data_IF_015915258544
#
_entry.id   IF_015915258544
#
_cell.length_a   1.000
_cell.length_b   1.000
_cell.length_c   1.000
_cell.angle_alpha   90.00
_cell.angle_beta   90.00
_cell.angle_gamma   90.00
#
_symmetry.space_group_name_H-M   'P 1'
#
loop_
_entity.id
_entity.type
_entity.pdbx_description
1 polymer ?
#
# COMPACT_ATOMS: atom_id res chain seq x y z
N UNK A 1 -6.92 14.86 5.87
CA UNK A 1 -7.40 14.86 6.92
C UNK A 1 -6.22 15.16 8.28
N UNK A 2 -5.48 13.74 8.26
CA UNK A 2 -4.52 13.26 9.30
C UNK A 2 -3.25 13.52 8.65
N UNK A 3 -2.71 13.61 7.37
CA UNK A 3 -1.42 13.28 6.70
C UNK A 3 -0.82 14.69 7.07
N UNK A 4 -1.20 15.87 6.61
CA UNK A 4 -0.37 17.27 6.76
C UNK A 4 0.42 17.36 8.32
N UNK A 5 -0.80 16.35 9.51
CA UNK A 5 0.17 16.70 10.28
C UNK A 5 1.46 16.03 10.30
N UNK A 6 0.83 14.47 10.26
CA UNK A 6 2.51 14.13 9.76
C UNK A 6 3.35 14.54 9.16
N UNK A 7 3.41 15.04 8.05
CA UNK A 7 4.04 15.91 7.35
C UNK A 7 5.08 17.08 7.64
N UNK A 8 4.28 18.04 8.72
CA UNK A 8 4.65 19.16 9.64
C UNK A 8 5.38 18.71 10.49
N UNK A 9 5.08 17.44 11.47
CA UNK A 9 5.92 16.83 12.82
C UNK A 9 7.33 16.33 11.80
N UNK A 10 7.01 15.44 10.59
CA UNK A 10 8.30 15.14 10.15
C UNK A 10 9.13 15.97 9.39
N UNK A 11 9.17 17.15 8.74
CA UNK A 11 9.94 17.80 8.05
C UNK A 11 9.83 19.18 8.75
N UNK A 12 9.00 19.64 10.24
CA UNK A 12 9.57 20.61 10.91
C UNK A 12 10.23 19.83 12.18
N UNK A 13 10.18 18.64 12.99
CA UNK A 13 10.95 18.13 14.05
C UNK A 13 11.87 17.60 13.66
N UNK A 14 12.23 16.69 12.55
CA UNK A 14 12.99 16.15 11.80
C UNK A 14 12.91 14.48 12.80
N UNK A 15 11.81 14.67 13.02
CA UNK A 15 11.81 12.63 13.18
C UNK A 15 11.02 11.76 12.33
N UNK A 16 11.04 10.34 12.44
CA UNK A 16 10.09 9.83 11.48
C UNK A 16 8.88 9.59 11.91
N UNK A 17 7.67 9.79 11.07
CA UNK A 17 6.19 9.96 11.41
C UNK A 17 5.68 8.50 10.79
N UNK A 18 4.26 8.21 11.20
CA UNK A 18 3.42 7.20 10.35
C UNK A 18 2.86 7.90 10.36
N UNK A 19 1.89 8.03 9.00
CA UNK A 19 0.63 8.85 8.69
C UNK A 19 -0.49 7.89 8.61
N UNK A 20 -1.42 8.46 9.29
CA UNK A 20 -2.89 7.96 9.16
C UNK A 20 -4.27 8.31 8.48
N UNK A 21 -5.05 7.84 8.70
CA UNK A 21 -6.82 8.38 8.67
C UNK A 21 -7.15 8.63 7.13
N UNK A 22 -8.04 7.92 6.97
CA UNK A 22 -9.00 7.55 5.63
C UNK A 22 -7.77 7.66 4.48
N UNK A 23 -7.01 6.69 4.73
CA UNK A 23 -6.03 6.19 4.06
C UNK A 23 -6.79 4.45 3.43
N UNK A 24 -6.92 3.89 2.18
CA UNK A 24 -7.56 2.81 1.56
C UNK A 24 -7.13 2.62 0.35
N UNK A 25 -6.58 3.61 -0.67
CA UNK A 25 -6.02 3.09 -1.94
C UNK A 25 -4.43 2.96 -2.05
N UNK A 26 -4.13 2.04 -2.58
CA UNK A 26 -2.72 1.85 -3.07
C UNK A 26 -1.73 3.41 -3.18
N UNK A 27 -2.63 4.01 -4.23
CA UNK A 27 -1.95 5.14 -4.32
C UNK A 27 -1.89 6.39 -3.85
N UNK A 28 -2.73 6.48 -2.35
CA UNK A 28 -3.14 7.15 -1.29
C UNK A 28 -1.69 7.24 -0.57
N UNK A 29 -1.53 5.71 -0.09
CA UNK A 29 -0.12 5.46 0.20
C UNK A 29 1.16 6.16 -0.81
N UNK A 30 1.67 5.70 -1.66
CA UNK A 30 2.28 5.86 -2.91
C UNK A 30 2.30 7.55 -2.77
N UNK A 31 1.42 8.39 -2.91
CA UNK A 31 1.47 9.35 -2.65
C UNK A 31 1.95 10.28 -1.38
N UNK A 32 1.64 9.53 -0.25
CA UNK A 32 2.20 9.85 0.79
C UNK A 32 3.77 9.99 1.11
N UNK A 33 3.95 8.75 1.10
CA UNK A 33 5.44 8.39 0.89
C UNK A 33 6.32 8.80 -0.43
N UNK A 34 6.03 8.99 -1.66
CA UNK A 34 6.69 9.39 -2.39
C UNK A 34 7.11 11.08 -2.50
N UNK A 35 5.80 12.03 -1.71
CA UNK A 35 6.26 13.00 -1.48
C UNK A 35 6.66 13.34 -0.15
N UNK A 36 7.08 12.53 0.59
CA UNK A 36 7.78 12.66 1.85
C UNK A 36 7.19 13.29 2.56
N UNK A 37 5.80 12.87 2.88
CA UNK A 37 4.96 13.75 4.14
C UNK A 37 4.76 12.20 5.37
N UNK A 38 5.51 11.40 5.09
CA UNK A 38 5.41 10.32 6.30
C UNK A 38 6.70 9.47 5.85
N UNK A 39 7.16 8.46 6.69
CA UNK A 39 8.24 7.68 6.67
C UNK A 39 7.40 6.17 6.80
N UNK A 40 6.14 5.99 7.13
CA UNK A 40 5.64 4.91 7.29
C UNK A 40 3.82 5.49 7.25
N UNK A 41 2.91 4.49 6.35
CA UNK A 41 1.58 4.61 6.63
C UNK A 41 0.92 3.90 7.39
N UNK A 42 -0.13 3.73 8.04
CA UNK A 42 -1.13 3.07 8.83
C UNK A 42 -2.06 3.01 7.97
N UNK A 43 -2.20 1.52 8.04
CA UNK A 43 -3.74 0.95 7.45
C UNK A 43 -4.57 0.69 8.33
N UNK A 44 -5.77 0.79 8.31
CA UNK A 44 -7.12 0.15 9.32
C UNK A 44 -8.30 -0.45 8.94
N UNK A 45 -9.36 0.33 8.82
CA UNK A 45 -10.30 -0.18 8.13
C UNK A 45 -10.09 -0.97 6.57
N UNK A 46 -9.31 -0.75 5.77
CA UNK A 46 -9.51 -1.74 4.81
C UNK A 46 -8.77 -2.94 5.05
N UNK A 47 -7.99 -3.47 5.81
CA UNK A 47 -7.03 -4.59 6.94
C UNK A 47 -8.53 -5.17 7.41
N UNK A 48 -9.69 -4.53 8.03
CA UNK A 48 -10.25 -5.35 9.04
C UNK A 48 -11.70 -6.20 7.87
N UNK A 49 -12.26 -5.73 6.67
CA UNK A 49 -12.51 -6.26 5.40
C UNK A 49 -12.19 -7.43 4.55
N UNK A 50 -10.40 -6.87 4.31
CA UNK A 50 -9.82 -7.50 3.39
C UNK A 50 -8.04 -7.66 4.26
N UNK A 51 -8.00 -8.83 4.73
CA UNK A 51 -6.70 -9.58 5.81
C UNK A 51 -5.86 -9.24 4.67
N UNK A 52 -5.96 -9.84 3.50
CA UNK A 52 -4.65 -9.67 2.43
C UNK A 52 -4.32 -8.64 1.37
N UNK A 53 -5.07 -7.42 1.82
CA UNK A 53 -5.26 -5.98 1.44
C UNK A 53 -3.42 -5.53 0.55
N UNK A 54 -2.77 -5.58 1.43
CA UNK A 54 -1.12 -5.49 1.22
C UNK A 54 -0.89 -6.31 0.08
N UNK A 55 -1.15 -7.76 0.23
CA UNK A 55 -0.58 -8.58 -0.84
C UNK A 55 -1.11 -8.44 -2.10
N UNK A 56 -2.42 -8.08 -2.18
CA UNK A 56 -3.40 -7.93 -3.21
C UNK A 56 -3.16 -6.32 -4.01
N UNK A 57 -2.45 -5.46 -3.29
CA UNK A 57 -1.43 -4.17 -3.74
C UNK A 57 -0.55 -4.35 -3.97
N UNK A 58 0.15 -5.39 -3.70
CA UNK A 58 1.65 -6.00 -4.30
C UNK A 58 1.34 -6.43 -5.62
N UNK A 59 0.56 -7.60 -5.64
CA UNK A 59 -0.17 -7.91 -6.84
C UNK A 59 -0.08 -7.15 -7.99
N UNK A 60 -1.11 -5.67 -8.10
CA UNK A 60 -2.03 -5.10 -8.69
C UNK A 60 -0.49 -4.09 -8.95
N UNK A 61 0.30 -3.44 -8.47
CA UNK A 61 1.86 -2.96 -8.86
C UNK A 61 2.94 -3.97 -9.37
N UNK A 62 2.46 -4.95 -9.65
CA UNK A 62 3.82 -6.01 -10.47
C UNK A 62 4.74 -5.81 -9.09
N UNK A 63 4.30 -5.65 -7.90
CA UNK A 63 5.62 -6.21 -6.85
C UNK A 63 5.66 -7.56 -6.65
N UNK A 64 6.93 -7.60 -5.95
CA UNK A 64 7.18 -9.48 -5.80
C UNK A 64 8.62 -9.38 -4.42
N UNK A 65 8.61 -8.16 -3.96
CA UNK A 65 9.81 -8.26 -2.93
C UNK A 65 8.73 -8.46 -1.68
N UNK A 66 7.51 -8.47 -1.72
CA UNK A 66 7.22 -8.58 -0.57
C UNK A 66 7.29 -10.35 0.35
N UNK A 67 7.28 -10.61 1.49
CA UNK A 67 6.82 -12.06 2.16
C UNK A 67 5.50 -12.42 1.69
N UNK A 68 5.10 -13.71 1.01
CA UNK A 68 4.19 -14.35 1.41
C UNK A 68 4.60 -15.83 1.82
N UNK A 69 3.62 -16.41 2.39
CA UNK A 69 3.62 -17.43 3.31
C UNK A 69 3.61 -18.54 2.01
N UNK A 70 4.23 -19.70 2.31
CA UNK A 70 4.60 -20.83 1.41
C UNK A 70 3.25 -21.35 0.70
N UNK A 71 2.55 -21.28 1.63
CA UNK A 71 0.84 -22.38 1.15
C UNK A 71 -0.16 -20.76 0.20
N UNK A 72 0.61 -19.78 -0.12
CA UNK A 72 -0.12 -18.64 -0.99
C UNK A 72 0.81 -19.00 -1.74
N UNK A 73 1.46 -18.83 -2.46
CA UNK A 73 2.32 -18.91 -3.21
C UNK A 73 1.89 -18.98 -4.58
N UNK A 74 1.34 -19.89 -4.72
CA UNK A 74 0.41 -20.69 -6.06
C UNK A 74 -1.08 -19.83 -6.21
N UNK A 75 -1.48 -18.84 -5.55
CA UNK A 75 -2.96 -18.43 -5.52
C UNK A 75 -2.09 -16.41 -5.59
N UNK A 76 -0.81 -16.23 -5.05
CA UNK A 76 -0.32 -15.03 -5.15
C UNK A 76 0.30 -15.42 -6.45
N UNK A 77 0.84 -16.20 -7.26
CA UNK A 77 1.45 -15.72 -8.53
C UNK A 77 0.04 -16.15 -9.62
N UNK A 78 -1.04 -16.77 -9.71
CA UNK A 78 -2.15 -17.12 -10.14
C UNK A 78 -3.07 -15.24 -10.33
N UNK A 79 -3.68 -14.79 -8.97
CA UNK A 79 -3.61 -13.37 -8.84
C UNK A 79 -2.92 -12.27 -9.93
N UNK A 80 -2.01 -12.54 -9.66
CA UNK A 80 -0.90 -11.55 -10.40
C UNK A 80 -1.26 -11.62 -11.59
N UNK A 81 -0.91 -12.65 -12.27
CA UNK A 81 -1.00 -13.11 -14.02
C UNK A 81 -2.84 -12.58 -14.35
N UNK A 82 -3.75 -12.83 -13.47
CA UNK A 82 -5.08 -12.21 -13.82
C UNK A 82 -5.39 -10.66 -13.62
N UNK A 83 -4.47 -10.76 -12.60
CA UNK A 83 -4.67 -8.42 -12.57
C UNK A 83 -3.87 -8.02 -14.19
N UNK A 84 -2.89 -8.67 -14.27
CA UNK A 84 -1.92 -8.46 -15.36
C UNK A 84 -2.90 -8.18 -16.56
N UNK A 85 -3.24 -9.55 -17.10
CA UNK A 85 -4.23 -9.71 -17.79
C UNK A 85 -5.52 -8.44 -18.29
N UNK A 86 -5.74 -8.12 -16.71
CA UNK A 86 -6.96 -7.24 -16.81
C UNK A 86 -6.97 -5.53 -16.93
N UNK A 87 -5.42 -5.61 -16.72
CA UNK A 87 -4.86 -4.21 -17.06
C UNK A 87 -4.73 -4.45 -18.20
N UNK A 88 -4.26 -5.13 -18.98
CA UNK A 88 -3.62 -5.09 -20.72
C UNK A 88 -4.95 -4.85 -21.37
N UNK A 89 -5.89 -5.47 -20.89
CA UNK A 89 -7.05 -6.00 -21.58
C UNK A 89 -8.13 -4.22 -21.28
N UNK A 90 -7.82 -3.46 -20.94
CA UNK A 90 -8.03 -1.93 -20.35
C UNK A 90 -7.53 -0.76 -20.81
N UNK A 91 -6.24 -1.10 -21.58
CA UNK A 91 -5.27 -0.12 -22.05
C UNK A 91 -5.77 -0.29 -23.49
#
# INVERSE_FOLDING_TARGET
>A
FQTPFADQVRNEAHVSTMAVGNIYEPDHVNSILAAGRADLVALARPHLVDPMWTLRAAAQQDYRGVHVPPPYLGGMAQLARNLKREAELKA
#
